data_IF_996488615653
#
_entry.id   IF_996488615653
#
_cell.length_a   1.000
_cell.length_b   1.000
_cell.length_c   1.000
_cell.angle_alpha   90.00
_cell.angle_beta   90.00
_cell.angle_gamma   90.00
#
_symmetry.space_group_name_H-M   'P 1'
#
loop_
_entity.id
_entity.type
_entity.pdbx_description
1 polymer ?
#
# COMPACT_ATOMS: atom_id res chain seq x y z
N UNK A 1 -22.23 -9.00 -27.40
CA UNK A 1 -20.66 -8.93 -27.28
C UNK A 1 -20.43 -7.46 -26.77
N UNK A 2 -21.05 -6.55 -25.57
CA UNK A 2 -21.11 -4.81 -25.79
C UNK A 2 -20.44 -4.80 -24.02
N UNK A 3 -20.65 -5.64 -23.41
CA UNK A 3 -20.52 -5.83 -21.46
C UNK A 3 -18.85 -5.71 -21.22
N UNK A 4 -17.80 -6.64 -22.39
CA UNK A 4 -16.66 -6.86 -21.72
C UNK A 4 -16.21 -5.08 -21.92
N UNK A 5 -16.31 -4.46 -23.00
CA UNK A 5 -15.27 -3.05 -23.48
C UNK A 5 -16.23 -2.14 -21.99
N UNK A 6 -16.90 -2.02 -21.72
CA UNK A 6 -17.41 -1.19 -20.68
C UNK A 6 -17.20 -1.47 -19.21
N UNK A 7 -16.61 -2.43 -19.34
CA UNK A 7 -16.05 -2.88 -17.67
C UNK A 7 -14.75 -2.48 -17.34
N UNK A 8 -13.85 -2.75 -19.20
CA UNK A 8 -12.60 -2.33 -18.90
C UNK A 8 -12.28 -0.53 -19.01
N UNK A 9 -13.75 0.11 -19.81
CA UNK A 9 -13.33 1.41 -19.60
C UNK A 9 -14.08 2.06 -18.36
N UNK A 10 -14.54 1.71 -17.14
CA UNK A 10 -14.34 1.40 -15.88
C UNK A 10 -13.03 1.16 -14.91
N UNK A 11 -12.86 0.11 -15.25
CA UNK A 11 -11.49 -0.06 -14.49
C UNK A 11 -10.26 0.35 -14.39
N UNK A 12 -9.79 0.72 -15.61
CA UNK A 12 -9.17 2.20 -16.19
C UNK A 12 -9.12 3.25 -15.11
N UNK A 13 -9.99 4.30 -15.10
CA UNK A 13 -10.37 5.15 -14.22
C UNK A 13 -10.32 4.98 -12.89
N UNK A 14 -10.39 3.99 -12.55
CA UNK A 14 -10.97 3.62 -11.14
C UNK A 14 -9.48 2.98 -10.54
N UNK A 15 -8.84 2.45 -11.08
CA UNK A 15 -7.37 1.99 -10.77
C UNK A 15 -6.59 3.31 -10.73
N UNK A 16 -6.10 3.77 -11.56
CA UNK A 16 -5.84 5.89 -11.57
C UNK A 16 -6.04 6.65 -10.29
N UNK A 17 -7.23 6.17 -10.04
CA UNK A 17 -8.26 6.80 -8.73
C UNK A 17 -7.58 6.56 -7.69
N UNK A 18 -7.37 4.55 -7.67
CA UNK A 18 -6.97 3.83 -6.51
C UNK A 18 -5.12 4.22 -5.93
N UNK A 19 -4.62 4.56 -7.17
CA UNK A 19 -3.09 4.82 -7.30
C UNK A 19 -3.09 6.54 -6.78
N UNK A 20 -3.71 6.69 -7.06
CA UNK A 20 -3.50 8.39 -6.45
C UNK A 20 -3.81 8.31 -4.96
N UNK A 21 -5.22 7.66 -4.68
CA UNK A 21 -5.71 7.44 -3.31
C UNK A 21 -4.52 7.00 -2.43
N UNK A 22 -3.56 5.88 -3.01
CA UNK A 22 -2.61 5.43 -2.41
C UNK A 22 -1.29 5.93 -2.21
N UNK A 23 -1.27 7.07 -3.31
CA UNK A 23 -0.08 7.93 -3.43
C UNK A 23 -0.40 9.40 -1.97
N UNK A 24 -1.50 9.79 -2.01
CA UNK A 24 -1.73 10.65 -1.62
C UNK A 24 -1.88 10.13 0.42
N UNK A 25 -2.40 8.97 0.81
CA UNK A 25 -2.42 8.39 2.03
C UNK A 25 -0.78 8.02 2.32
N UNK A 26 0.09 7.27 1.45
CA UNK A 26 1.57 7.25 1.77
C UNK A 26 2.21 8.59 2.10
N UNK A 27 1.95 9.62 1.33
CA UNK A 27 2.27 10.70 1.61
C UNK A 27 2.23 11.66 2.87
N UNK A 28 0.94 11.12 3.44
CA UNK A 28 -0.02 11.48 4.72
C UNK A 28 0.56 10.76 5.79
N UNK A 29 0.65 9.83 5.58
CA UNK A 29 1.24 8.64 6.52
C UNK A 29 3.17 8.10 6.88
N UNK A 30 3.45 8.67 5.72
CA UNK A 30 4.83 8.85 5.65
C UNK A 30 5.82 8.92 6.52
N UNK A 31 5.46 9.68 7.17
CA UNK A 31 6.01 10.38 8.84
C UNK A 31 5.41 8.93 9.97
N UNK A 32 4.37 8.77 10.17
CA UNK A 32 3.85 7.85 10.85
C UNK A 32 4.46 6.26 10.87
N UNK A 33 4.75 6.16 9.15
CA UNK A 33 5.22 4.67 9.21
C UNK A 33 6.86 4.70 8.87
N UNK A 34 7.14 5.58 8.82
CA UNK A 34 8.83 6.05 9.36
C UNK A 34 9.33 5.92 10.48
N UNK A 35 8.49 6.64 11.27
CA UNK A 35 8.72 6.29 12.64
C UNK A 35 8.31 4.90 13.33
N UNK A 36 7.35 4.37 12.95
CA UNK A 36 7.13 2.61 13.56
C UNK A 36 8.37 2.09 12.67
N UNK A 37 8.62 2.12 11.42
CA UNK A 37 9.81 1.10 10.95
C UNK A 37 10.98 1.36 11.96
N UNK A 38 10.82 2.73 12.28
CA UNK A 38 12.40 3.18 12.84
C UNK A 38 12.15 2.58 14.61
N UNK A 39 11.54 2.74 15.11
CA UNK A 39 11.18 1.78 16.44
C UNK A 39 11.12 0.01 16.05
N UNK A 40 10.42 -0.19 15.35
CA UNK A 40 10.95 -1.58 14.94
C UNK A 40 12.30 -2.03 14.22
N UNK A 41 13.17 -1.35 13.47
CA UNK A 41 14.63 -1.77 13.77
C UNK A 41 15.20 -1.22 15.08
N UNK A 42 14.83 -0.37 15.53
CA UNK A 42 15.50 -0.06 17.32
C UNK A 42 15.31 -1.36 18.39
N UNK A 43 13.99 -1.92 17.76
CA UNK A 43 13.97 -2.80 19.07
C UNK A 43 13.65 -4.22 18.81
N UNK A 44 13.56 -4.68 17.62
CA UNK A 44 13.32 -5.62 16.84
C UNK A 44 11.85 -6.08 16.79
N UNK A 45 10.87 -6.71 15.67
CA UNK A 45 9.56 -7.34 15.91
C UNK A 45 9.70 -8.82 16.26
N UNK A 46 8.63 -8.63 17.17
CA UNK A 46 7.91 -10.04 17.39
C UNK A 46 8.57 -11.52 16.88
N UNK A 47 8.28 -11.18 15.31
CA UNK A 47 9.01 -12.47 14.96
C UNK A 47 10.16 -12.16 14.03
N UNK A 48 11.15 -11.98 14.69
CA UNK A 48 12.60 -11.68 14.49
C UNK A 48 13.55 -13.18 14.96
N UNK A 49 13.05 -13.38 15.81
CA UNK A 49 13.74 -14.51 16.34
C UNK A 49 12.80 -16.03 16.02
N UNK A 50 12.01 -15.77 15.77
CA UNK A 50 11.08 -16.64 14.97
C UNK A 50 11.18 -17.03 13.14
N UNK A 51 11.56 -16.03 12.33
CA UNK A 51 11.66 -16.46 11.27
C UNK A 51 13.38 -16.40 11.47
N UNK A 52 13.57 -18.20 11.31
CA UNK A 52 14.42 -18.94 10.60
C UNK A 52 14.29 -19.34 9.07
N UNK A 53 15.04 -19.38 8.03
CA UNK A 53 14.63 -19.89 6.87
C UNK A 53 15.64 -20.94 6.81
#
# INVERSE_FOLDING_TARGET
>A
MQTQEEFQLEQAPAEALRRKQCEQWLAENSEAVDAYNEHAEAHGVFSDDVRSF
#
